data_IF_057186279545
#
_entry.id   IF_057186279545
#
_cell.length_a   1.000
_cell.length_b   1.000
_cell.length_c   1.000
_cell.angle_alpha   90.00
_cell.angle_beta   90.00
_cell.angle_gamma   90.00
#
_symmetry.space_group_name_H-M   'P 1'
#
loop_
_entity.id
_entity.type
_entity.pdbx_description
1 polymer ?
#
# COMPACT_ATOMS: atom_id res chain seq x y z
N UNK A 1 67.15 -32.14 13.77
CA UNK A 1 65.77 -31.58 14.51
C UNK A 1 64.32 -31.40 13.63
N UNK A 2 63.39 -31.59 14.00
CA UNK A 2 62.43 -30.62 13.46
C UNK A 2 62.20 -29.46 12.14
N UNK A 3 61.26 -29.94 11.38
CA UNK A 3 60.28 -30.57 11.19
C UNK A 3 59.72 -30.01 9.97
N UNK A 4 58.56 -30.79 9.70
CA UNK A 4 57.69 -30.59 8.01
C UNK A 4 57.07 -28.94 8.19
N UNK A 5 56.51 -27.86 7.29
CA UNK A 5 55.37 -27.84 7.33
C UNK A 5 55.34 -27.26 5.84
N UNK A 6 54.00 -28.31 5.38
CA UNK A 6 53.50 -27.53 4.59
C UNK A 6 52.15 -27.10 5.11
N UNK A 7 51.75 -25.93 4.44
CA UNK A 7 50.34 -25.30 4.72
C UNK A 7 49.92 -24.40 3.00
N UNK A 8 49.07 -24.98 2.36
CA UNK A 8 48.14 -25.19 2.51
C UNK A 8 47.03 -23.63 2.83
N UNK A 9 46.32 -23.24 2.19
CA UNK A 9 45.56 -23.31 0.85
C UNK A 9 44.94 -21.92 0.57
N UNK A 10 43.73 -22.55 -0.37
CA UNK A 10 42.57 -21.94 -0.39
C UNK A 10 42.58 -20.49 -0.81
N UNK A 11 41.97 -19.96 -1.97
CA UNK A 11 41.07 -19.52 -2.85
C UNK A 11 40.41 -18.74 -1.65
N UNK A 12 39.65 -17.61 -2.76
CA UNK A 12 38.05 -16.81 -2.04
C UNK A 12 38.55 -15.30 -2.95
N UNK A 13 37.78 -14.86 -3.36
CA UNK A 13 36.25 -15.47 -3.93
C UNK A 13 34.91 -14.81 -3.10
N UNK A 14 34.86 -13.35 -3.51
CA UNK A 14 33.59 -13.27 -2.49
C UNK A 14 33.38 -11.37 -3.10
N UNK A 15 32.91 -11.33 -4.83
CA UNK A 15 32.14 -10.15 -4.55
C UNK A 15 31.48 -10.73 -5.54
N UNK A 16 30.13 -11.31 -5.47
CA UNK A 16 29.18 -11.36 -6.31
C UNK A 16 28.18 -11.81 -5.06
N UNK A 17 27.33 -11.24 -4.13
CA UNK A 17 26.03 -11.23 -3.05
C UNK A 17 24.87 -10.40 -3.30
N UNK A 18 25.34 -9.19 -3.82
CA UNK A 18 23.92 -8.36 -3.23
C UNK A 18 22.93 -8.27 -4.43
N UNK A 19 23.38 -8.62 -5.60
CA UNK A 19 22.52 -8.67 -6.49
C UNK A 19 21.06 -9.26 -7.03
N UNK A 20 21.56 -10.96 -6.20
CA UNK A 20 20.16 -11.47 -6.30
C UNK A 20 19.07 -11.44 -5.59
N UNK A 21 19.55 -11.01 -4.47
CA UNK A 21 18.06 -10.60 -3.30
C UNK A 21 16.94 -9.69 -3.96
N UNK A 22 17.19 -8.58 -5.25
CA UNK A 22 16.36 -7.94 -5.67
C UNK A 22 16.09 -8.33 -6.86
N UNK A 23 16.86 -9.21 -7.44
CA UNK A 23 15.92 -9.96 -8.88
C UNK A 23 14.90 -11.03 -8.08
N UNK A 24 15.20 -11.72 -6.89
CA UNK A 24 14.09 -12.58 -7.21
C UNK A 24 13.16 -11.89 -6.77
N UNK A 25 12.26 -10.88 -6.43
CA UNK A 25 10.90 -10.61 -6.22
C UNK A 25 10.44 -10.17 -7.87
N UNK A 26 11.39 -9.87 -8.27
CA UNK A 26 10.60 -9.64 -9.84
C UNK A 26 10.14 -10.66 -10.80
N UNK A 27 10.43 -11.87 -10.57
CA UNK A 27 10.63 -13.44 -11.32
C UNK A 27 9.28 -13.73 -10.45
N UNK A 28 8.44 -13.53 -9.58
CA UNK A 28 7.29 -14.36 -9.01
C UNK A 28 5.98 -13.73 -9.08
N UNK A 29 5.20 -13.11 -10.11
CA UNK A 29 3.77 -13.01 -10.28
C UNK A 29 2.88 -13.89 -10.85
N UNK A 30 2.25 -14.65 -9.96
CA UNK A 30 1.59 -15.46 -9.74
C UNK A 30 0.81 -16.56 -8.67
N UNK A 31 1.25 -15.95 -7.27
CA UNK A 31 0.47 -16.39 -6.22
C UNK A 31 -0.76 -15.53 -5.75
N UNK A 32 -1.73 -16.49 -5.99
CA UNK A 32 -2.90 -15.81 -5.55
C UNK A 32 -3.09 -14.90 -3.94
N UNK A 33 -3.94 -14.09 -4.10
CA UNK A 33 -3.86 -13.19 -2.30
C UNK A 33 -4.17 -14.50 -1.32
N UNK A 34 -2.61 -14.13 -0.29
CA UNK A 34 -3.30 -15.09 0.68
C UNK A 34 -4.36 -14.22 1.84
N UNK A 35 -5.52 -14.53 1.83
CA UNK A 35 -6.74 -13.91 2.73
C UNK A 35 -6.45 -13.54 4.04
N UNK A 36 -5.29 -14.75 4.76
CA UNK A 36 -5.41 -14.37 6.19
C UNK A 36 -4.27 -13.37 6.22
N UNK A 37 -2.68 -13.36 5.29
CA UNK A 37 -2.00 -13.02 5.43
C UNK A 37 -2.35 -11.31 5.02
N UNK A 38 -3.58 -11.44 4.06
CA UNK A 38 -4.49 -9.86 3.70
C UNK A 38 -4.93 -9.21 4.53
N UNK A 39 -5.64 -10.24 5.48
CA UNK A 39 -6.75 -9.64 6.49
C UNK A 39 -5.24 -9.22 7.87
N UNK A 40 -4.38 -9.23 8.21
CA UNK A 40 -3.60 -8.88 8.50
C UNK A 40 -2.91 -7.65 8.42
N UNK A 41 -2.49 -7.63 7.07
CA UNK A 41 -1.92 -6.32 6.47
C UNK A 41 -2.23 -5.22 6.31
N UNK A 42 -4.06 -5.46 5.86
CA UNK A 42 -4.51 -4.21 5.07
C UNK A 42 -4.65 -3.66 6.33
N UNK A 43 -5.31 -3.24 7.31
CA UNK A 43 -5.59 -2.70 8.27
C UNK A 43 -4.74 -1.32 8.43
N UNK A 44 -3.02 -2.21 8.27
CA UNK A 44 -1.94 -1.79 8.96
C UNK A 44 -1.96 -0.68 7.83
N UNK A 45 -2.05 -1.04 6.46
CA UNK A 45 -1.64 -0.53 4.98
C UNK A 45 -2.95 0.84 4.95
N UNK A 46 -3.52 0.51 5.15
CA UNK A 46 -4.96 1.73 5.51
C UNK A 46 -4.91 2.87 6.24
N UNK A 47 -4.65 2.27 7.24
CA UNK A 47 -3.88 3.38 8.58
C UNK A 47 -2.76 4.37 8.47
N UNK A 48 -1.54 3.98 7.62
CA UNK A 48 -0.58 4.37 6.79
C UNK A 48 -0.87 5.30 5.46
N UNK A 49 -1.94 4.92 5.20
CA UNK A 49 -2.62 5.73 3.87
C UNK A 49 -3.35 6.88 4.44
N UNK A 50 -4.43 6.19 4.95
CA UNK A 50 -4.95 7.06 5.95
C UNK A 50 -4.48 8.60 6.58
N UNK A 51 -3.06 8.47 7.39
CA UNK A 51 -2.53 9.28 8.09
C UNK A 51 -1.69 9.89 7.06
N UNK A 52 -0.90 9.41 5.97
CA UNK A 52 0.26 10.44 4.66
C UNK A 52 -0.96 11.36 3.83
N UNK A 53 -2.14 10.86 3.98
CA UNK A 53 -3.04 11.94 3.31
C UNK A 53 -3.09 13.17 4.26
N UNK A 54 -3.21 13.51 5.23
CA UNK A 54 -3.77 14.24 6.26
C UNK A 54 -2.94 15.69 5.80
N UNK A 55 -3.43 16.77 5.76
CA UNK A 55 -3.02 18.16 4.79
C UNK A 55 -2.89 18.18 3.83
N UNK A 56 -3.01 16.81 2.83
CA UNK A 56 -3.02 17.21 1.20
C UNK A 56 -4.46 17.49 0.76
N UNK A 57 -5.41 17.51 1.97
CA UNK A 57 -7.13 17.80 1.10
C UNK A 57 -7.81 19.16 1.09
N UNK A 58 -8.61 19.56 0.49
CA UNK A 58 -9.25 20.68 0.16
C UNK A 58 -10.01 20.89 1.45
N UNK A 59 -10.83 19.98 1.82
CA UNK A 59 -11.82 20.14 3.06
C UNK A 59 -11.32 20.39 4.67
N UNK A 60 -9.60 20.19 4.54
CA UNK A 60 -9.00 20.37 6.16
C UNK A 60 -8.83 21.61 5.71
N UNK A 61 -8.95 22.25 4.65
CA UNK A 61 -8.80 24.19 4.54
C UNK A 61 -10.12 25.09 4.45
N UNK A 62 -11.51 24.26 4.53
CA UNK A 62 -12.13 24.71 4.76
C UNK A 62 -12.76 24.69 6.39
N UNK A 63 -12.90 25.73 7.37
CA UNK A 63 -13.39 25.83 8.74
C UNK A 63 -14.91 25.63 8.90
N UNK A 64 -15.15 24.76 9.60
CA UNK A 64 -16.55 23.96 10.17
C UNK A 64 -16.77 22.67 9.54
N UNK A 65 -15.84 22.11 8.33
CA UNK A 65 -16.15 20.78 7.39
C UNK A 65 -15.45 19.75 8.23
N UNK A 66 -15.00 19.93 9.56
CA UNK A 66 -14.09 19.07 10.09
C UNK A 66 -14.05 17.72 9.62
N UNK A 67 -13.17 18.00 8.39
CA UNK A 67 -12.92 16.82 6.88
C UNK A 67 -11.62 15.79 7.65
N UNK A 68 -12.16 14.51 6.79
CA UNK A 68 -11.21 13.59 7.42
C UNK A 68 -11.23 12.35 6.31
N UNK A 69 -9.59 12.13 5.80
CA UNK A 69 -8.85 10.83 4.94
C UNK A 69 -9.72 9.34 5.51
N UNK A 70 -10.23 8.86 4.38
CA UNK A 70 -10.62 7.32 4.82
C UNK A 70 -10.19 7.07 3.82
N UNK A 71 -8.97 5.48 3.87
CA UNK A 71 -8.95 5.10 2.56
C UNK A 71 -9.30 3.22 2.56
N UNK A 72 -9.49 2.70 1.63
CA UNK A 72 -9.79 1.45 1.56
C UNK A 72 -8.38 0.77 0.80
N UNK A 73 -8.07 -0.20 0.69
CA UNK A 73 -7.04 -0.84 -0.34
C UNK A 73 -7.55 -2.77 -0.61
N UNK A 74 -7.17 -2.51 -1.55
CA UNK A 74 -7.50 -4.10 -2.74
C UNK A 74 -6.19 -4.41 -2.96
N UNK A 75 -5.85 -5.81 -2.48
CA UNK A 75 -4.96 -6.64 -3.22
C UNK A 75 -4.85 -7.06 -4.48
N UNK A 76 -3.33 -6.69 -4.97
CA UNK A 76 -3.09 -7.22 -6.63
C UNK A 76 -2.56 -8.41 -6.55
N UNK A 77 -1.62 -8.01 -5.59
CA UNK A 77 -0.67 -9.01 -5.22
C UNK A 77 -0.11 -9.18 -3.67
N UNK A 78 0.46 -10.00 -3.46
CA UNK A 78 0.73 -10.26 -1.92
C UNK A 78 1.91 -11.47 -1.67
N UNK A 79 2.80 -10.75 -1.28
CA UNK A 79 4.46 -12.03 -1.25
C UNK A 79 4.88 -11.90 0.29
N UNK A 80 5.41 -12.95 0.99
CA UNK A 80 5.70 -12.57 2.41
C UNK A 80 7.20 -13.66 1.83
N UNK A 81 7.94 -13.02 2.72
CA UNK A 81 9.65 -13.71 2.53
C UNK A 81 10.37 -13.38 3.96
N UNK A 82 10.86 -14.28 4.50
CA UNK A 82 11.54 -14.37 6.12
C UNK A 82 11.19 -13.00 6.55
N UNK A 83 9.93 -12.73 6.94
CA UNK A 83 9.14 -11.95 7.87
C UNK A 83 8.64 -10.71 6.61
N UNK A 84 8.81 -10.34 5.84
CA UNK A 84 9.26 -9.34 4.89
C UNK A 84 7.65 -9.55 4.01
N UNK A 85 7.13 -8.33 3.86
CA UNK A 85 5.56 -8.91 3.22
C UNK A 85 5.95 -7.95 1.64
N UNK A 86 6.10 -7.81 0.74
CA UNK A 86 5.60 -6.71 -0.48
C UNK A 86 3.86 -7.24 -0.81
N UNK A 87 3.46 -5.89 -1.30
CA UNK A 87 1.87 -6.01 -1.28
C UNK A 87 1.94 -5.05 -2.02
N UNK A 88 1.52 -5.40 -3.69
CA UNK A 88 1.17 -5.06 -4.48
C UNK A 88 -0.72 -4.34 -4.32
N UNK A 89 -1.46 -3.18 -4.12
CA UNK A 89 -2.58 -2.97 -3.71
C UNK A 89 -2.87 -1.65 -4.85
N UNK A 90 -4.09 -2.03 -5.06
CA UNK A 90 -4.91 -1.15 -6.14
C UNK A 90 -5.25 0.05 -4.39
N UNK A 91 -5.32 1.61 -4.20
CA UNK A 91 -5.81 2.19 -3.21
C UNK A 91 -7.24 3.39 -3.56
N UNK A 92 -8.27 3.40 -2.77
CA UNK A 92 -8.51 4.81 -2.76
C UNK A 92 -9.18 5.14 -1.50
N UNK A 93 -8.62 6.49 -1.43
CA UNK A 93 -8.52 7.39 -0.59
C UNK A 93 -9.50 8.64 -0.44
N UNK A 94 -10.77 8.88 0.14
CA UNK A 94 -11.88 10.02 -0.21
C UNK A 94 -11.51 10.83 1.09
N UNK A 95 -11.24 11.88 1.10
CA UNK A 95 -11.89 13.27 2.08
C UNK A 95 -13.20 13.28 2.02
N UNK A 96 -13.27 12.84 3.47
CA UNK A 96 -15.51 13.82 3.55
C UNK A 96 -14.98 14.46 4.55
N UNK A 97 -16.22 15.36 4.64
CA UNK A 97 -17.15 16.01 5.91
C UNK A 97 -18.02 16.45 6.10
N UNK A 98 -18.49 17.15 7.35
CA UNK A 98 -20.06 16.71 7.29
C UNK A 98 -20.74 17.98 7.24
N UNK A 99 -22.03 18.55 6.76
CA UNK A 99 -22.37 20.19 6.54
C UNK A 99 -23.95 19.59 6.51
N UNK A 100 -24.52 20.31 7.09
CA UNK A 100 -26.26 20.77 7.35
C UNK A 100 -26.62 18.79 6.83
N UNK A 101 -26.32 18.17 8.23
CA UNK A 101 -26.85 16.32 8.12
C UNK A 101 -26.59 15.61 6.76
N UNK A 102 -25.86 16.24 5.68
CA UNK A 102 -24.83 15.66 4.87
C UNK A 102 -23.31 15.32 4.66
N UNK A 103 -23.30 14.13 3.99
CA UNK A 103 -21.83 13.88 3.72
C UNK A 103 -21.49 14.68 2.69
N UNK A 104 -19.91 15.01 2.86
CA UNK A 104 -19.27 16.33 1.58
C UNK A 104 -18.42 15.46 1.55
N UNK A 105 -17.78 15.08 0.27
CA UNK A 105 -16.43 14.58 -0.62
C UNK A 105 -15.98 16.17 -1.13
N UNK A 106 -14.69 16.20 -0.24
CA UNK A 106 -13.78 17.30 -0.64
C UNK A 106 -12.84 16.76 -1.37
N UNK A 107 -12.37 15.78 -1.56
CA UNK A 107 -10.84 14.96 -2.49
C UNK A 107 -10.92 13.70 -2.27
N UNK A 108 -10.12 13.39 -2.92
CA UNK A 108 -9.84 11.92 -3.32
C UNK A 108 -9.22 11.46 -4.52
N UNK A 109 -8.12 10.16 -4.23
CA UNK A 109 -7.46 9.77 -5.24
C UNK A 109 -7.58 8.15 -5.36
N UNK A 110 -7.34 7.85 -6.64
CA UNK A 110 -7.20 6.05 -6.99
C UNK A 110 -5.95 6.03 -7.36
N UNK A 111 -5.15 5.39 -6.89
CA UNK A 111 -3.56 4.59 -7.74
C UNK A 111 -3.27 3.34 -6.99
N UNK A 112 -2.50 2.23 -7.92
CA UNK A 112 -1.75 1.20 -7.43
C UNK A 112 -0.47 1.72 -6.53
N UNK A 113 0.20 0.91 -5.57
CA UNK A 113 0.83 1.42 -5.27
C UNK A 113 1.54 0.14 -4.45
N UNK A 114 2.81 -0.05 -4.22
CA UNK A 114 3.52 -1.33 -3.51
C UNK A 114 3.94 -0.57 -2.23
N UNK A 115 3.61 -1.83 -1.42
CA UNK A 115 3.77 -1.25 -0.19
C UNK A 115 5.02 -2.94 0.15
N UNK A 116 5.43 -2.29 1.37
CA UNK A 116 6.86 -2.94 1.83
C UNK A 116 6.45 -2.83 3.24
N UNK A 117 6.19 -4.19 3.84
CA UNK A 117 5.86 -4.80 5.49
C UNK A 117 7.20 -5.55 5.58
N UNK A 118 7.10 -4.79 7.33
CA UNK A 118 8.00 -5.88 7.93
C UNK A 118 7.45 -6.29 9.33
N UNK A 119 7.68 -7.68 9.82
CA UNK A 119 7.26 -7.77 11.36
C UNK A 119 8.21 -7.28 12.14
N UNK A 120 6.92 -6.35 12.96
CA UNK A 120 7.34 -5.98 14.49
C UNK A 120 8.05 -6.65 15.42
N UNK A 121 8.66 -6.06 16.65
CA UNK A 121 8.45 -6.59 17.66
C UNK A 121 7.57 -7.45 18.71
N UNK A 122 6.21 -6.52 18.55
CA UNK A 122 5.32 -7.01 18.61
C UNK A 122 4.42 -7.86 18.01
N UNK A 123 4.91 -8.48 17.20
CA UNK A 123 4.09 -9.59 16.39
C UNK A 123 3.46 -9.18 15.09
N UNK A 124 3.15 -7.75 15.73
CA UNK A 124 2.28 -6.74 13.95
C UNK A 124 3.04 -6.84 12.95
N UNK A 125 2.53 -6.27 11.59
CA UNK A 125 3.10 -5.65 10.44
C UNK A 125 3.15 -3.92 10.93
N UNK A 126 4.83 -3.59 10.06
CA UNK A 126 5.11 -2.01 9.91
C UNK A 126 5.14 -1.94 8.58
N UNK A 127 4.49 -1.27 8.31
CA UNK A 127 5.00 -0.56 6.47
C UNK A 127 6.38 0.53 6.98
N UNK A 128 7.36 -0.39 5.97
CA UNK A 128 8.48 0.00 5.83
C UNK A 128 9.10 0.99 4.88
N UNK A 129 8.09 1.13 3.61
CA UNK A 129 8.81 1.35 2.45
C UNK A 129 6.97 1.65 1.38
N UNK A 130 7.17 2.63 0.64
CA UNK A 130 5.69 2.53 -0.41
C UNK A 130 6.27 3.48 -1.33
N UNK A 131 5.90 2.81 -2.59
CA UNK A 131 6.66 3.13 -4.41
C UNK A 131 4.82 3.43 -4.62
N UNK A 132 4.84 4.48 -5.12
CA UNK A 132 3.77 4.89 -6.25
C UNK A 132 3.92 5.73 -7.43
N UNK A 133 3.06 5.44 -8.54
CA UNK A 133 3.10 5.91 -10.17
C UNK A 133 3.56 7.08 -10.18
N UNK A 134 4.69 7.53 -10.89
CA UNK A 134 4.91 8.93 -11.07
C UNK A 134 3.38 9.84 -11.91
N UNK A 135 3.47 10.76 -11.76
CA UNK A 135 1.99 11.43 -12.19
C UNK A 135 2.51 11.58 -13.75
N UNK A 136 1.43 11.58 -14.48
CA UNK A 136 1.43 11.67 -16.11
C UNK A 136 2.11 10.47 -17.05
N UNK A 137 3.21 11.04 -17.17
CA UNK A 137 4.32 10.60 -18.33
C UNK A 137 4.48 9.02 -17.15
N UNK A 138 4.69 8.08 -17.45
CA UNK A 138 5.34 7.10 -17.13
C UNK A 138 4.24 5.85 -16.30
N UNK A 139 3.17 6.76 -15.90
CA UNK A 139 2.09 6.28 -14.62
C UNK A 139 1.93 4.43 -15.78
N UNK A 140 1.65 4.40 -16.44
CA UNK A 140 0.78 3.12 -17.51
C UNK A 140 2.56 1.97 -17.31
N UNK A 141 3.74 2.52 -17.77
CA UNK A 141 4.96 1.81 -17.39
C UNK A 141 4.99 1.76 -16.25
N UNK A 142 5.05 2.34 -15.13
CA UNK A 142 5.27 1.86 -13.85
C UNK A 142 4.50 0.93 -13.11
N UNK A 143 3.59 1.01 -13.46
CA UNK A 143 2.65 0.09 -13.42
C UNK A 143 2.22 -1.06 -13.87
N UNK A 144 2.62 -0.91 -15.71
CA UNK A 144 3.11 -2.54 -15.79
C UNK A 144 4.40 -2.91 -15.35
N UNK A 145 5.25 -2.51 -14.93
CA UNK A 145 7.15 -3.13 -14.20
C UNK A 145 6.68 -3.79 -12.80
N UNK A 146 5.64 -2.78 -12.19
CA UNK A 146 5.40 -3.16 -10.97
C UNK A 146 4.56 -4.85 -10.78
N UNK A 147 3.62 -4.60 -11.40
CA UNK A 147 2.27 -5.59 -11.24
C UNK A 147 2.31 -6.16 -12.38
N UNK A 148 3.07 -6.43 -13.42
CA UNK A 148 2.65 -7.16 -14.35
C UNK A 148 1.36 -6.80 -14.97
N UNK A 149 1.13 -7.29 -16.29
CA UNK A 149 -0.29 -7.04 -17.32
C UNK A 149 -1.27 -7.59 -16.56
N UNK A 150 -1.65 -8.56 -15.96
CA UNK A 150 -2.88 -8.33 -15.47
C UNK A 150 -3.06 -7.96 -14.23
N UNK A 151 -1.87 -7.79 -13.12
CA UNK A 151 -2.57 -6.77 -11.70
C UNK A 151 -2.22 -5.73 -12.25
N UNK A 152 -2.08 -5.20 -13.74
CA UNK A 152 -2.38 -3.73 -14.14
C UNK A 152 -3.31 -3.59 -14.47
N UNK A 153 -4.28 -4.17 -15.03
CA UNK A 153 -5.86 -4.55 -16.08
C UNK A 153 -6.76 -4.35 -14.48
N UNK A 154 -6.34 -4.98 -13.80
CA UNK A 154 -7.27 -5.19 -11.84
C UNK A 154 -6.95 -3.59 -11.69
N UNK A 155 -5.98 -3.06 -11.83
CA UNK A 155 -5.85 -2.07 -10.86
C UNK A 155 -6.44 -1.06 -11.72
N UNK A 156 -6.91 -0.88 -12.90
CA UNK A 156 -7.43 -0.04 -14.03
C UNK A 156 -9.18 -0.49 -13.44
N UNK A 157 -9.44 -1.35 -12.33
CA UNK A 157 -10.78 -1.53 -12.06
C UNK A 157 -11.32 -1.21 -11.12
N UNK A 158 -12.60 -0.36 -11.41
CA UNK A 158 -13.31 1.15 -10.53
C UNK A 158 -13.52 0.49 -8.97
N UNK A 159 -13.14 1.14 -8.41
CA UNK A 159 -12.99 0.86 -7.27
C UNK A 159 -13.97 1.25 -6.13
N UNK A 160 -15.56 1.22 -5.73
CA UNK A 160 -16.68 1.55 -5.25
C UNK A 160 -15.91 2.48 -3.86
N UNK A 161 -16.65 3.33 -3.54
CA UNK A 161 -16.40 4.20 -2.54
C UNK A 161 -17.71 4.07 -1.11
N UNK A 162 -18.53 3.05 -1.52
CA UNK A 162 -19.88 2.91 -0.34
C UNK A 162 -18.89 2.80 0.64
N UNK A 163 -18.23 1.88 0.79
CA UNK A 163 -17.86 1.54 2.28
C UNK A 163 -17.06 2.31 2.60
N UNK A 164 -16.23 3.39 1.82
CA UNK A 164 -15.89 4.79 3.21
C UNK A 164 -16.56 5.73 2.97
N UNK A 165 -17.93 6.01 2.19
CA UNK A 165 -18.89 6.77 2.71
C UNK A 165 -19.90 6.33 3.84
N UNK A 166 -20.12 4.87 4.05
CA UNK A 166 -20.67 3.88 5.36
C UNK A 166 -19.70 4.30 6.48
N UNK A 167 -18.36 4.07 6.59
CA UNK A 167 -17.44 4.35 7.49
C UNK A 167 -17.39 6.13 8.30
N UNK A 168 -17.76 6.83 6.78
CA UNK A 168 -16.88 8.41 7.11
C UNK A 168 -18.74 9.06 7.63
N UNK A 169 -19.65 8.19 7.31
CA UNK A 169 -21.19 8.89 7.55
C UNK A 169 -21.25 8.11 9.35
N UNK A 170 -20.56 6.49 9.83
CA UNK A 170 -20.84 6.60 11.10
C UNK A 170 -19.63 7.34 11.96
N UNK A 171 -18.71 7.62 11.03
CA UNK A 171 -17.52 8.79 11.66
C UNK A 171 -18.79 9.85 12.01
N UNK A 172 -18.83 10.87 11.70
CA UNK A 172 -19.56 12.12 11.74
C UNK A 172 -21.02 12.10 12.05
N UNK A 173 -21.69 11.06 12.65
CA UNK A 173 -23.01 10.31 13.25
C UNK A 173 -24.35 10.81 12.16
N UNK A 174 -23.75 10.62 11.17
CA UNK A 174 -24.97 11.06 10.43
C UNK A 174 -25.72 9.32 9.94
N UNK A 175 -27.21 9.93 9.44
CA UNK A 175 -27.91 8.53 9.42
C UNK A 175 -27.36 7.84 7.75
N UNK A 176 -27.21 6.53 7.76
CA UNK A 176 -26.57 5.38 7.08
C UNK A 176 -27.56 5.96 5.72
N UNK A 177 -28.33 6.92 4.63
CA UNK A 177 -28.20 7.27 3.82
C UNK A 177 -28.32 8.64 3.65
N UNK A 178 -27.62 9.24 4.45
CA UNK A 178 -27.74 10.62 4.40
C UNK A 178 -26.55 10.83 3.06
N UNK A 179 -26.92 12.04 2.19
CA UNK A 179 -27.08 12.17 0.70
C UNK A 179 -25.37 12.59 1.02
N UNK A 180 -24.37 12.25 -0.17
CA UNK A 180 -23.58 12.70 -0.34
C UNK A 180 -23.28 13.70 -1.01
N UNK A 181 -22.55 14.73 -0.67
CA UNK A 181 -22.73 15.94 -2.05
C UNK A 181 -21.25 16.20 -2.57
N UNK A 182 -20.66 17.42 -2.85
CA UNK A 182 -19.66 17.89 -3.30
C UNK A 182 -19.36 18.93 -2.40
N UNK A 183 -18.64 19.27 -1.50
CA UNK A 183 -17.54 20.00 -0.69
C UNK A 183 -16.79 21.08 -2.10
#
# INVERSE_FOLDING_TARGET
>A
MAGLSVRGWVTGGGAVGVLVAAGAWAMWSAAGVDERLWGEVRPVIEARLAADSRGSGYGETVPGIGARWFCRAEALQLDERDGQVRAGVNTLCMEYGARDEALVECSGGRYPQVVRLERAADGGYRVVSREQPPDGAGYAEWTRSRFGLLAESAAEDPMSSETLEAAARAHFRLPANAPVGAC
#
